data_IF_912337010068
#
_entry.id   IF_912337010068
#
_cell.length_a   1.000
_cell.length_b   1.000
_cell.length_c   1.000
_cell.angle_alpha   90.00
_cell.angle_beta   90.00
_cell.angle_gamma   90.00
#
_symmetry.space_group_name_H-M   'P 1'
#
loop_
_entity.id
_entity.type
_entity.pdbx_description
1 polymer ?
#
# COMPACT_ATOMS: atom_id res chain seq x y z
N UNK A 1 20.85 -16.19 9.20
CA UNK A 1 20.96 -17.00 8.09
C UNK A 1 20.29 -18.10 7.57
N UNK A 2 19.11 -18.89 8.34
CA UNK A 2 18.22 -19.89 7.81
C UNK A 2 16.79 -18.82 7.39
N UNK A 3 16.30 -17.93 7.64
CA UNK A 3 15.76 -16.90 7.33
C UNK A 3 15.91 -16.11 5.69
N UNK A 4 16.73 -15.53 5.75
CA UNK A 4 17.66 -15.29 4.67
C UNK A 4 17.42 -16.61 3.75
N UNK A 5 18.04 -17.74 3.86
CA UNK A 5 17.87 -18.89 3.55
C UNK A 5 16.34 -19.24 2.90
N UNK A 6 15.72 -19.03 4.30
CA UNK A 6 14.31 -19.45 3.84
C UNK A 6 13.36 -18.48 2.90
N UNK A 7 13.70 -16.96 3.23
CA UNK A 7 13.48 -16.18 2.14
C UNK A 7 14.22 -16.38 0.66
N UNK A 8 15.28 -16.43 0.97
CA UNK A 8 16.30 -16.96 -0.78
C UNK A 8 15.51 -18.38 -1.94
N UNK A 9 14.70 -18.86 -0.64
CA UNK A 9 14.58 -20.15 -0.97
C UNK A 9 12.87 -20.00 -1.13
N UNK A 10 12.22 -18.79 -0.36
CA UNK A 10 10.68 -18.26 -0.64
C UNK A 10 10.81 -17.60 -1.66
N UNK A 11 11.65 -17.07 -2.21
CA UNK A 11 11.98 -16.12 -3.69
C UNK A 11 12.14 -17.14 -4.71
N UNK A 12 13.03 -18.42 -4.15
CA UNK A 12 13.31 -19.44 -4.73
C UNK A 12 12.39 -20.62 -4.69
N UNK A 13 11.45 -20.68 -3.60
CA UNK A 13 10.03 -21.51 -4.42
C UNK A 13 8.75 -20.41 -3.95
N UNK A 14 9.18 -19.32 -4.42
CA UNK A 14 8.17 -18.61 -5.30
C UNK A 14 8.83 -18.85 -6.81
N UNK A 15 10.38 -18.52 -7.14
CA UNK A 15 10.37 -19.58 -8.25
C UNK A 15 10.51 -20.99 -8.31
N UNK A 16 10.08 -21.98 -7.36
CA UNK A 16 9.67 -23.08 -7.77
C UNK A 16 8.45 -23.41 -7.78
N UNK A 17 7.17 -22.68 -6.84
CA UNK A 17 5.74 -22.91 -7.32
C UNK A 17 5.44 -22.11 -8.96
N UNK A 18 6.26 -20.80 -9.07
CA UNK A 18 6.46 -20.16 -10.45
C UNK A 18 7.12 -21.52 -11.56
N UNK A 19 7.78 -22.46 -10.73
CA UNK A 19 8.42 -22.90 -11.80
C UNK A 19 7.41 -24.30 -12.37
N UNK A 20 6.69 -24.56 -11.46
CA UNK A 20 5.42 -25.61 -11.70
C UNK A 20 4.39 -24.83 -13.07
N UNK A 21 4.47 -23.43 -13.06
CA UNK A 21 3.93 -23.55 -14.17
C UNK A 21 5.05 -22.29 -15.01
N UNK A 22 5.92 -22.22 -14.99
CA UNK A 22 7.17 -22.29 -16.15
C UNK A 22 7.13 -22.73 -17.17
N UNK A 23 6.59 -22.07 -17.95
CA UNK A 23 6.22 -22.45 -19.02
C UNK A 23 4.94 -21.28 -19.95
N UNK A 24 4.79 -20.72 -19.10
CA UNK A 24 3.57 -19.42 -19.54
C UNK A 24 4.44 -18.21 -19.78
N UNK A 25 4.93 -17.67 -20.81
CA UNK A 25 5.97 -16.96 -21.42
C UNK A 25 5.03 -15.18 -20.86
N UNK A 26 4.08 -15.32 -20.44
CA UNK A 26 3.37 -14.29 -20.05
C UNK A 26 4.16 -13.74 -18.90
N UNK A 27 4.04 -14.64 -17.81
CA UNK A 27 4.96 -14.03 -16.75
C UNK A 27 6.16 -13.63 -16.33
N UNK A 28 6.96 -13.93 -17.54
CA UNK A 28 8.35 -13.34 -17.33
C UNK A 28 8.23 -12.00 -17.97
N UNK A 29 7.13 -11.59 -18.65
CA UNK A 29 6.79 -10.46 -19.37
C UNK A 29 6.56 -9.15 -18.13
N UNK A 30 5.76 -9.60 -16.96
CA UNK A 30 5.36 -8.91 -16.09
C UNK A 30 6.96 -9.09 -15.13
N UNK A 31 7.40 -9.64 -14.97
CA UNK A 31 9.11 -10.18 -14.30
C UNK A 31 9.97 -9.11 -14.99
N UNK A 32 9.71 -9.13 -16.18
CA UNK A 32 10.76 -7.68 -16.66
C UNK A 32 10.58 -6.72 -16.19
N UNK A 33 9.19 -6.59 -16.72
CA UNK A 33 8.55 -4.85 -16.22
C UNK A 33 8.67 -4.59 -15.38
N UNK A 34 8.83 -5.22 -14.31
CA UNK A 34 8.82 -4.67 -12.81
C UNK A 34 10.28 -4.92 -12.23
N UNK A 35 11.21 -5.18 -13.25
CA UNK A 35 12.64 -5.21 -13.18
C UNK A 35 13.16 -4.10 -13.97
N UNK A 36 12.74 -3.90 -14.84
CA UNK A 36 12.50 -2.70 -15.65
C UNK A 36 12.57 -1.28 -15.28
N UNK A 37 11.47 -1.14 -14.64
CA UNK A 37 10.78 -0.44 -13.82
C UNK A 37 10.53 -0.48 -12.50
N UNK A 38 11.15 -0.48 -11.77
CA UNK A 38 10.74 -1.39 -10.62
C UNK A 38 10.33 0.34 -9.80
N UNK A 39 9.12 -0.21 -8.95
CA UNK A 39 8.36 1.05 -8.44
C UNK A 39 8.74 0.91 -6.79
N UNK A 40 8.41 2.30 -6.02
CA UNK A 40 8.52 2.64 -5.00
C UNK A 40 7.12 3.07 -4.19
N UNK A 41 7.22 2.55 -2.56
CA UNK A 41 6.35 3.41 -1.77
C UNK A 41 6.98 4.11 -0.81
N UNK A 42 5.91 5.26 -0.48
CA UNK A 42 6.88 5.86 0.85
C UNK A 42 5.51 5.66 2.21
N UNK A 43 5.89 5.87 3.20
CA UNK A 43 5.24 5.96 4.39
C UNK A 43 5.89 7.05 5.48
N UNK A 44 4.94 7.71 5.92
CA UNK A 44 5.57 8.91 6.55
C UNK A 44 5.06 9.06 8.25
N UNK A 45 6.08 8.64 8.67
CA UNK A 45 6.00 8.98 10.02
C UNK A 45 6.18 10.41 10.67
N UNK A 46 5.18 11.12 11.55
CA UNK A 46 5.43 12.19 12.20
C UNK A 46 5.03 12.50 13.53
N UNK A 47 6.03 13.16 14.71
CA UNK A 47 5.78 13.36 15.96
C UNK A 47 4.75 13.35 16.77
N UNK A 48 3.97 14.24 15.71
CA UNK A 48 2.62 14.63 16.39
C UNK A 48 1.74 14.69 14.79
N UNK A 49 0.52 14.55 15.43
CA UNK A 49 -0.66 14.82 14.37
C UNK A 49 -1.42 16.19 14.36
N UNK A 50 -1.45 17.19 15.15
CA UNK A 50 -1.83 18.31 15.93
C UNK A 50 -0.47 19.34 16.18
N UNK A 51 -0.37 20.25 15.21
CA UNK A 51 0.62 21.47 15.42
C UNK A 51 0.20 22.86 15.64
N UNK A 52 1.17 23.26 16.21
CA UNK A 52 0.78 25.02 16.44
C UNK A 52 1.57 25.55 15.49
N UNK A 53 1.04 26.63 14.65
CA UNK A 53 1.85 27.58 13.56
C UNK A 53 3.53 27.78 13.83
N UNK A 54 4.80 28.06 13.78
CA UNK A 54 5.64 27.95 13.89
C UNK A 54 6.52 26.88 14.47
N UNK A 55 5.60 25.94 14.64
CA UNK A 55 6.12 24.61 15.42
C UNK A 55 6.71 23.89 14.27
N UNK A 56 7.79 22.99 14.52
CA UNK A 56 8.98 22.00 13.83
C UNK A 56 7.73 20.47 13.99
N UNK A 57 7.53 19.59 12.61
CA UNK A 57 7.47 18.78 12.52
C UNK A 57 8.73 18.18 12.08
N UNK A 58 8.88 16.65 13.13
CA UNK A 58 9.89 16.05 12.84
C UNK A 58 9.12 14.58 11.83
N UNK A 59 10.07 13.83 11.20
CA UNK A 59 9.96 13.19 10.38
C UNK A 59 10.82 12.03 9.98
N UNK A 60 10.04 10.95 9.72
CA UNK A 60 10.21 9.62 9.48
C UNK A 60 9.95 9.05 7.91
N UNK A 61 10.89 9.02 6.90
CA UNK A 61 9.99 8.44 5.79
C UNK A 61 10.78 7.00 5.66
N UNK A 62 9.49 5.59 5.63
CA UNK A 62 10.45 4.82 4.97
C UNK A 62 10.20 4.62 2.71
N UNK A 63 11.03 3.52 2.59
CA UNK A 63 10.31 3.77 1.73
C UNK A 63 10.80 1.90 1.43
N UNK A 64 9.73 1.81 0.11
CA UNK A 64 9.78 0.07 0.10
C UNK A 64 9.75 -0.07 -1.64
N UNK A 65 10.26 -0.65 -2.09
CA UNK A 65 9.89 -1.62 -3.15
C UNK A 65 8.19 -1.58 -3.03
N UNK A 66 7.43 -1.63 -4.31
CA UNK A 66 6.09 -1.21 -4.02
C UNK A 66 5.45 -2.59 -4.33
N UNK A 67 6.28 -3.81 -4.73
CA UNK A 67 5.99 -4.96 -5.06
C UNK A 67 5.83 -5.91 -3.89
N UNK A 68 7.17 -6.01 -3.08
CA UNK A 68 7.70 -6.92 -2.14
C UNK A 68 7.33 -6.33 -0.62
N UNK A 69 7.00 -5.10 -0.81
CA UNK A 69 7.18 -3.88 0.15
C UNK A 69 8.79 -4.27 0.99
N UNK A 70 9.61 -4.83 0.91
CA UNK A 70 11.26 -4.54 1.53
C UNK A 70 11.43 -3.35 1.00
N UNK A 71 13.08 -2.96 2.21
CA UNK A 71 13.43 -1.94 2.22
C UNK A 71 13.96 -2.11 0.74
N UNK A 72 14.33 -0.84 0.00
CA UNK A 72 15.04 -0.56 -0.62
C UNK A 72 15.87 1.01 -0.88
N UNK A 73 17.45 0.19 -1.76
CA UNK A 73 18.41 1.44 -2.21
C UNK A 73 18.08 2.20 -3.41
N UNK A 74 17.14 2.01 -4.23
CA UNK A 74 16.89 2.78 -5.32
C UNK A 74 16.96 4.17 -5.19
N UNK A 75 16.22 4.58 -4.47
CA UNK A 75 16.44 6.19 -4.05
C UNK A 75 17.09 6.56 -3.05
N UNK A 76 17.87 7.68 -3.09
CA UNK A 76 19.25 8.08 -1.53
C UNK A 76 17.83 9.29 -1.19
N UNK A 77 17.39 9.95 -2.06
CA UNK A 77 16.45 10.95 -1.45
C UNK A 77 15.34 10.85 -1.09
N UNK A 78 14.48 11.27 -0.07
CA UNK A 78 12.90 11.24 -0.67
C UNK A 78 12.90 13.25 -0.29
N UNK A 79 11.76 13.52 -1.49
CA UNK A 79 10.95 14.84 -1.61
C UNK A 79 10.27 14.80 -0.58
N UNK A 80 9.98 15.84 0.80
CA UNK A 80 8.83 15.86 1.66
C UNK A 80 8.58 17.46 1.22
N UNK A 81 7.09 17.62 0.86
CA UNK A 81 6.73 18.78 0.60
C UNK A 81 5.08 19.05 1.82
N UNK A 82 5.06 20.18 2.03
CA UNK A 82 4.29 20.80 3.06
C UNK A 82 3.07 21.55 2.27
N UNK A 83 2.08 21.06 2.23
CA UNK A 83 0.86 21.81 1.57
C UNK A 83 -0.66 22.39 2.28
N UNK A 84 -0.89 23.72 1.98
CA UNK A 84 -1.43 24.46 3.31
C UNK A 84 -3.02 23.83 2.40
N UNK A 85 -3.82 24.51 3.23
CA UNK A 85 -5.36 23.76 3.35
C UNK A 85 -5.86 24.01 1.96
N UNK A 86 -5.55 24.56 0.94
CA UNK A 86 -5.80 25.11 -0.69
C UNK A 86 -4.84 24.34 -1.32
N UNK A 87 -4.00 22.73 -0.68
CA UNK A 87 -3.28 22.28 -1.64
C UNK A 87 -1.50 23.38 -1.87
N UNK A 88 -1.87 24.40 -1.90
CA UNK A 88 -0.74 24.70 -2.50
C UNK A 88 0.67 24.16 -1.82
N UNK A 89 1.85 24.00 -2.24
CA UNK A 89 2.66 24.05 -1.53
C UNK A 89 3.58 24.74 -0.76
N UNK A 90 3.82 24.92 0.03
CA UNK A 90 4.22 26.15 0.90
C UNK A 90 5.48 26.12 1.23
N UNK A 91 6.13 24.63 1.70
CA UNK A 91 7.61 24.21 1.79
C UNK A 91 8.17 23.06 1.28
N UNK A 92 8.86 22.72 1.05
CA UNK A 92 9.89 21.57 0.01
C UNK A 92 11.22 21.22 1.32
N UNK A 93 11.46 20.46 1.40
CA UNK A 93 12.48 19.64 1.65
C UNK A 93 13.10 18.08 1.21
N UNK A 94 14.26 18.07 1.26
CA UNK A 94 14.53 16.74 0.40
C UNK A 94 15.68 16.55 1.74
N UNK A 95 15.28 14.98 2.05
CA UNK A 95 15.83 14.10 2.98
C UNK A 95 16.60 12.98 2.23
N UNK A 96 17.96 12.97 2.83
CA UNK A 96 19.06 12.12 2.62
C UNK A 96 18.54 10.83 3.29
N UNK A 97 19.05 9.75 2.63
CA UNK A 97 19.36 8.19 3.48
C UNK A 97 20.51 8.34 4.17
N UNK A 98 19.94 7.91 5.47
CA UNK A 98 20.58 7.49 6.37
C UNK A 98 20.55 6.10 7.26
N UNK A 99 21.03 4.86 6.54
CA UNK A 99 21.03 3.58 7.75
C UNK A 99 19.88 3.01 7.00
N UNK A 100 19.13 3.29 5.70
CA UNK A 100 17.67 2.71 5.29
C UNK A 100 16.83 3.76 5.76
N UNK A 101 16.94 4.81 6.51
CA UNK A 101 15.61 5.73 6.72
C UNK A 101 16.17 6.96 6.14
N UNK A 102 14.61 7.91 6.19
CA UNK A 102 15.03 8.91 5.98
C UNK A 102 14.01 9.74 6.79
N UNK A 103 15.12 10.84 7.85
CA UNK A 103 14.87 11.19 8.63
C UNK A 103 15.45 12.81 8.96
N UNK A 104 14.37 13.62 9.42
CA UNK A 104 14.47 15.21 8.86
C UNK A 104 13.54 16.10 10.02
N UNK A 105 13.36 17.04 9.38
CA UNK A 105 12.19 18.05 10.27
C UNK A 105 11.69 19.24 9.26
N UNK A 106 10.48 19.61 9.26
CA UNK A 106 9.70 20.35 8.26
C UNK A 106 8.87 21.98 9.05
N UNK A 107 9.43 22.79 9.10
CA UNK A 107 9.06 24.11 10.35
C UNK A 107 7.94 24.40 9.78
N UNK A 108 6.46 24.24 10.34
CA UNK A 108 5.42 25.18 9.91
C UNK A 108 5.60 26.78 9.84
N UNK A 109 5.11 28.11 8.69
CA UNK A 109 5.46 28.71 8.98
C UNK A 109 4.20 29.44 10.26
N UNK A 110 5.17 30.57 11.27
CA UNK A 110 4.84 31.10 12.18
C UNK A 110 3.31 31.86 11.70
N UNK A 111 3.11 32.41 10.29
CA UNK A 111 1.80 32.47 9.71
C UNK A 111 0.64 31.89 9.40
N UNK A 112 0.82 30.52 9.47
CA UNK A 112 0.18 29.24 8.89
C UNK A 112 -1.56 29.53 9.43
N UNK A 113 -2.01 29.42 8.51
CA UNK A 113 -3.47 29.31 9.34
C UNK A 113 -3.71 28.30 9.75
N UNK A 114 -5.21 28.29 10.59
CA UNK A 114 -5.41 27.09 11.20
C UNK A 114 -5.88 26.35 10.06
N UNK A 115 -6.11 24.97 10.01
CA UNK A 115 -6.56 24.13 8.99
C UNK A 115 -5.66 22.71 8.86
N UNK A 116 -6.47 22.23 8.10
CA UNK A 116 -5.47 20.59 7.42
C UNK A 116 -4.85 20.76 6.92
N UNK A 117 -3.79 20.35 6.88
CA UNK A 117 -2.02 20.26 5.48
C UNK A 117 -2.15 19.55 5.71
N UNK A 118 -1.43 19.21 4.13
CA UNK A 118 -0.56 17.66 4.00
C UNK A 118 1.04 17.57 3.83
N UNK A 119 1.16 16.76 4.23
CA UNK A 119 2.98 15.97 3.71
C UNK A 119 2.69 15.19 2.66
N UNK A 120 3.37 15.58 1.52
CA UNK A 120 3.58 14.59 0.10
C UNK A 120 5.33 14.00 0.60
N UNK A 121 5.16 13.06 0.37
CA UNK A 121 6.19 12.26 0.20
C UNK A 121 6.56 11.58 -0.79
N UNK A 122 7.58 11.59 -1.70
CA UNK A 122 8.15 11.22 -2.60
C UNK A 122 9.75 11.10 -3.00
N UNK A 123 10.17 10.06 -3.90
CA UNK A 123 11.41 9.79 -4.70
C UNK A 123 11.17 10.19 -5.72
N UNK A 124 12.00 10.67 -6.40
CA UNK A 124 12.57 10.58 -7.78
C UNK A 124 12.14 9.77 -8.59
N UNK A 125 12.13 8.78 -8.12
CA UNK A 125 11.63 6.83 -9.34
C UNK A 125 9.57 7.29 -9.13
N UNK A 126 9.42 7.76 -7.95
CA UNK A 126 7.80 7.29 -7.97
C UNK A 126 7.06 8.70 -9.32
N UNK A 127 8.09 9.88 -9.48
CA UNK A 127 7.41 10.85 -10.43
C UNK A 127 7.34 10.62 -11.63
N UNK A 128 7.87 9.29 -12.17
CA UNK A 128 7.55 9.05 -13.22
C UNK A 128 5.91 8.36 -13.73
N UNK A 129 5.18 8.07 -12.63
CA UNK A 129 4.13 7.20 -12.18
C UNK A 129 2.89 8.64 -11.84
N UNK A 130 2.21 9.12 -12.36
CA UNK A 130 1.78 10.75 -11.35
C UNK A 130 0.76 9.65 -10.13
N UNK A 131 0.26 10.20 -9.32
CA UNK A 131 -0.86 9.91 -8.28
C UNK A 131 -0.52 8.73 -7.35
N UNK A 132 0.90 8.45 -7.41
CA UNK A 132 1.33 7.69 -6.24
C UNK A 132 2.11 8.26 -5.14
N UNK A 133 2.14 9.59 -5.09
CA UNK A 133 2.96 9.87 -3.92
C UNK A 133 2.00 9.72 -2.61
N UNK A 134 2.84 9.61 -1.42
CA UNK A 134 2.24 9.39 -0.41
C UNK A 134 1.56 10.91 0.24
N UNK A 135 0.57 10.29 0.69
CA UNK A 135 0.11 12.03 1.53
C UNK A 135 -0.25 11.61 3.03
N UNK A 136 0.37 12.28 3.72
CA UNK A 136 -0.42 12.15 5.16
C UNK A 136 -0.98 13.86 5.62
N UNK A 137 -1.95 13.50 6.23
CA UNK A 137 -2.69 14.55 7.15
C UNK A 137 -2.19 14.98 8.38
N UNK A 138 -1.77 16.25 8.18
CA UNK A 138 -1.48 16.93 9.93
C UNK A 138 -2.58 18.14 10.28
N UNK A 139 -2.33 18.84 11.46
CA UNK A 139 -3.83 19.48 11.53
C UNK A 139 -2.67 21.06 12.22
N UNK A 140 -3.37 21.95 11.84
CA UNK A 140 -2.75 23.33 12.56
C UNK A 140 -3.50 23.89 13.24
N UNK A 141 -3.76 23.95 14.66
CA UNK A 141 -4.47 24.53 15.78
C UNK A 141 -5.09 23.76 16.49
N UNK A 142 -5.70 24.22 17.33
CA UNK A 142 -6.01 23.05 18.74
C UNK A 142 -6.90 21.98 18.23
N UNK A 143 -6.11 21.07 19.12
CA UNK A 143 -6.55 19.52 19.46
C UNK A 143 -8.08 19.62 19.46
N UNK A 144 -8.79 20.34 19.70
CA UNK A 144 -11.15 20.03 19.77
C UNK A 144 -11.13 20.51 18.05
N UNK A 145 -10.65 20.90 17.57
CA UNK A 145 -10.73 21.62 15.97
C UNK A 145 -10.51 20.32 15.17
N UNK A 146 -9.17 19.22 15.20
CA UNK A 146 -8.62 18.29 14.59
C UNK A 146 -10.16 16.96 14.41
N UNK A 147 -10.73 16.83 15.75
CA UNK A 147 -12.04 16.05 15.90
C UNK A 147 -13.04 16.17 15.06
N UNK A 148 -13.21 17.01 14.44
CA UNK A 148 -14.20 17.88 13.87
C UNK A 148 -14.19 17.64 12.36
N UNK A 149 -12.98 18.06 11.87
CA UNK A 149 -11.85 17.33 10.69
C UNK A 149 -11.82 16.32 9.98
N UNK A 150 -12.38 15.07 10.52
CA UNK A 150 -12.12 13.96 10.35
C UNK A 150 -13.10 13.13 10.52
N UNK A 151 -14.76 13.62 10.59
CA UNK A 151 -15.56 13.07 10.36
C UNK A 151 -15.89 12.46 9.08
N UNK A 152 -15.37 12.78 8.30
CA UNK A 152 -15.81 12.31 7.17
C UNK A 152 -15.84 10.99 6.30
N UNK A 153 -17.15 10.65 6.20
CA UNK A 153 -17.94 9.18 5.53
C UNK A 153 -17.32 9.02 4.68
N UNK A 154 -16.94 7.59 4.44
CA UNK A 154 -16.56 6.91 3.26
C UNK A 154 -18.15 6.81 2.55
N UNK A 155 -17.89 8.03 1.36
CA UNK A 155 -18.83 8.51 0.64
C UNK A 155 -19.00 7.35 -0.61
N UNK A 156 -19.90 6.34 -0.60
CA UNK A 156 -20.23 5.47 -1.77
C UNK A 156 -19.84 6.34 -3.32
N UNK A 157 -19.07 7.61 -3.40
CA UNK A 157 -19.37 8.31 -4.89
C UNK A 157 -18.09 7.40 -5.77
N UNK A 158 -18.13 6.53 -6.07
CA UNK A 158 -17.20 5.84 -7.20
C UNK A 158 -18.20 5.34 -7.99
N UNK A 159 -18.49 5.82 -9.20
CA UNK A 159 -19.71 5.03 -10.20
C UNK A 159 -18.44 4.34 -10.85
N UNK A 160 -18.80 2.99 -10.88
CA UNK A 160 -17.87 2.02 -11.24
C UNK A 160 -17.98 2.24 -13.23
N UNK A 161 -17.30 2.06 -13.51
CA UNK A 161 -16.93 2.06 -15.16
C UNK A 161 -16.57 0.52 -15.36
N UNK A 162 -17.54 -0.48 -14.35
CA UNK A 162 -17.33 -1.90 -14.93
C UNK A 162 -17.89 -2.38 -15.54
N UNK A 163 -17.89 -2.92 -16.68
CA UNK A 163 -18.71 -3.57 -17.79
C UNK A 163 -19.57 -4.58 -17.35
N UNK A 164 -19.19 -4.89 -16.06
CA UNK A 164 -19.91 -6.31 -15.67
C UNK A 164 -19.93 -7.40 -16.24
N UNK A 165 -19.08 -7.65 -17.08
CA UNK A 165 -18.58 -9.00 -17.41
C UNK A 165 -18.14 -10.18 -16.65
N UNK A 166 -17.65 -9.58 -15.65
CA UNK A 166 -16.89 -10.15 -14.42
C UNK A 166 -17.15 -10.23 -13.03
N UNK A 167 -17.37 -10.99 -12.00
CA UNK A 167 -18.24 -10.76 -10.89
C UNK A 167 -17.14 -11.35 -9.73
N UNK A 168 -16.89 -10.93 -8.44
CA UNK A 168 -16.12 -11.36 -7.54
C UNK A 168 -16.59 -11.55 -6.57
N UNK A 169 -16.77 -12.60 -5.85
CA UNK A 169 -17.42 -13.13 -4.81
C UNK A 169 -16.97 -13.52 -2.98
N UNK A 170 -16.50 -12.93 -2.56
CA UNK A 170 -15.61 -13.50 -1.67
C UNK A 170 -16.69 -14.54 -0.34
N UNK A 171 -16.15 -15.99 -0.67
CA UNK A 171 -17.54 -17.14 0.25
C UNK A 171 -16.19 -17.35 1.18
N UNK A 172 -16.59 -17.18 2.22
CA UNK A 172 -16.03 -17.87 3.35
C UNK A 172 -14.62 -17.70 3.16
N UNK A 173 -13.91 -19.00 2.75
CA UNK A 173 -12.59 -19.48 2.75
C UNK A 173 -11.96 -19.37 1.17
N UNK A 174 -13.09 -18.93 0.50
CA UNK A 174 -12.58 -18.85 -1.04
C UNK A 174 -12.71 -17.33 -1.69
N UNK A 175 -12.33 -17.05 -2.89
CA UNK A 175 -13.16 -16.40 -3.80
C UNK A 175 -13.44 -16.66 -5.22
N UNK A 176 -14.77 -16.45 -5.30
CA UNK A 176 -15.48 -17.26 -6.22
C UNK A 176 -15.47 -16.10 -7.54
N UNK A 177 -14.81 -15.78 -8.59
CA UNK A 177 -14.98 -15.24 -9.91
C UNK A 177 -15.81 -15.90 -10.93
N UNK A 178 -16.67 -15.25 -11.39
CA UNK A 178 -17.33 -15.58 -12.45
C UNK A 178 -17.75 -15.18 -13.24
N UNK A 179 -17.84 -15.35 -14.55
CA UNK A 179 -17.62 -14.79 -15.68
C UNK A 179 -18.96 -14.82 -16.65
N UNK A 180 -19.94 -13.59 -17.14
CA UNK A 180 -21.38 -13.59 -17.84
C UNK A 180 -20.84 -14.26 -18.77
N UNK A 181 -22.16 -14.87 -19.25
CA UNK A 181 -22.54 -15.88 -20.26
C UNK A 181 -22.42 -15.54 -21.69
N UNK A 182 -23.04 -14.17 -22.10
CA UNK A 182 -23.08 -13.25 -23.02
C UNK A 182 -21.91 -12.89 -23.68
N UNK A 183 -20.63 -12.68 -23.05
CA UNK A 183 -18.90 -12.28 -23.90
C UNK A 183 -18.84 -13.89 -23.57
N UNK A 184 -18.98 -15.06 -23.07
CA UNK A 184 -18.39 -16.62 -23.14
C UNK A 184 -19.21 -17.00 -24.87
N UNK A 185 -20.18 -16.36 -25.10
CA UNK A 185 -20.68 -16.97 -26.42
C UNK A 185 -20.26 -16.10 -27.77
N UNK A 186 -19.96 -14.91 -27.34
CA UNK A 186 -19.44 -13.79 -28.73
C UNK A 186 -18.41 -14.16 -28.66
N UNK A 187 -17.50 -13.85 -28.02
CA UNK A 187 -16.31 -13.67 -28.05
C UNK A 187 -15.25 -15.42 -27.84
N UNK A 188 -14.78 -15.77 -28.88
CA UNK A 188 -13.84 -17.29 -28.33
C UNK A 188 -12.85 -16.54 -27.98
N UNK A 189 -12.03 -17.22 -26.91
CA UNK A 189 -10.42 -17.17 -26.74
C UNK A 189 -10.19 -15.97 -25.80
N UNK A 190 -10.89 -16.03 -24.50
CA UNK A 190 -10.83 -15.12 -23.36
C UNK A 190 -9.83 -15.81 -22.48
N UNK A 191 -9.12 -15.01 -21.78
CA UNK A 191 -8.08 -14.51 -20.66
C UNK A 191 -8.43 -14.03 -19.77
N UNK A 192 -8.06 -14.91 -18.31
CA UNK A 192 -8.39 -14.15 -17.06
C UNK A 192 -6.56 -14.60 -16.60
N UNK A 193 -6.36 -13.12 -16.10
CA UNK A 193 -4.81 -12.39 -15.34
C UNK A 193 -5.52 -12.49 -13.98
N UNK A 194 -5.15 -12.89 -12.79
CA UNK A 194 -5.03 -12.70 -11.51
C UNK A 194 -4.17 -12.31 -10.74
N UNK A 195 -3.42 -11.04 -10.14
CA UNK A 195 -2.53 -10.80 -10.03
C UNK A 195 -3.05 -9.99 -8.50
N UNK A 196 -1.40 -9.99 -7.40
CA UNK A 196 -1.55 -8.81 -6.34
C UNK A 196 0.12 -7.87 -6.56
N UNK A 197 -0.09 -6.70 -6.77
CA UNK A 197 0.65 -5.37 -6.97
C UNK A 197 2.00 -6.20 -8.33
N UNK A 198 1.01 -6.45 -9.60
CA UNK A 198 1.69 -6.85 -10.80
C UNK A 198 2.20 -8.04 -10.61
N UNK A 199 1.91 -9.00 -9.25
CA UNK A 199 3.00 -10.82 -9.29
C UNK A 199 1.94 -11.40 -9.41
N UNK A 200 1.70 -12.49 -10.71
CA UNK A 200 0.68 -12.77 -11.26
C UNK A 200 0.89 -14.17 -10.53
N UNK A 201 -0.73 -14.71 -10.08
CA UNK A 201 -0.86 -16.11 -9.39
C UNK A 201 -1.74 -16.95 -10.34
N UNK A 202 -2.40 -16.06 -11.35
CA UNK A 202 -2.93 -16.92 -12.27
C UNK A 202 -3.13 -16.47 -12.96
N UNK A 203 -2.94 -17.15 -14.57
CA UNK A 203 -3.15 -17.04 -16.03
C UNK A 203 -3.66 -17.70 -17.09
N UNK A 204 -5.13 -18.24 -17.33
CA UNK A 204 -5.20 -19.05 -18.08
C UNK A 204 -6.06 -18.26 -19.19
N UNK A 205 -6.72 -19.74 -20.19
CA UNK A 205 -7.71 -19.61 -21.18
C UNK A 205 -8.83 -19.81 -20.33
N UNK A 206 -9.84 -18.97 -20.43
CA UNK A 206 -11.77 -19.25 -19.88
C UNK A 206 -11.82 -20.41 -20.55
N UNK A 207 -12.45 -21.37 -19.79
CA UNK A 207 -12.72 -23.08 -20.33
C UNK A 207 -14.36 -22.55 -20.52
N UNK A 208 -15.01 -23.14 -20.85
CA UNK A 208 -16.29 -22.99 -21.03
C UNK A 208 -17.17 -23.03 -19.20
N UNK A 209 -16.33 -23.11 -18.61
CA UNK A 209 -16.58 -23.35 -17.05
C UNK A 209 -16.44 -22.09 -16.92
N UNK A 210 -18.21 -21.30 -16.25
CA UNK A 210 -18.12 -19.92 -15.98
C UNK A 210 -17.78 -19.53 -14.45
N UNK A 211 -17.12 -20.59 -13.76
CA UNK A 211 -17.15 -20.29 -12.39
C UNK A 211 -15.61 -20.72 -11.93
N UNK A 212 -14.60 -20.06 -11.40
CA UNK A 212 -13.44 -20.49 -11.16
C UNK A 212 -13.53 -19.83 -9.37
N UNK A 213 -12.57 -21.12 -8.71
CA UNK A 213 -12.52 -20.62 -7.55
C UNK A 213 -11.09 -21.13 -6.78
N UNK A 214 -11.12 -20.02 -6.15
CA UNK A 214 -9.22 -19.38 -5.52
C UNK A 214 -9.32 -19.74 -3.93
N UNK A 215 -9.16 -20.82 -3.20
CA UNK A 215 -8.99 -20.59 -1.67
C UNK A 215 -8.38 -19.59 -1.60
N UNK A 216 -8.65 -19.34 -0.46
CA UNK A 216 -8.02 -17.47 -0.02
C UNK A 216 -6.56 -18.22 0.79
N UNK A 217 -6.30 -19.48 1.45
CA UNK A 217 -5.47 -19.81 1.86
C UNK A 217 -4.32 -20.11 0.81
N UNK A 218 -4.53 -19.86 -0.17
CA UNK A 218 -4.07 -20.54 -1.59
C UNK A 218 -2.75 -19.03 -1.90
N UNK A 219 -3.13 -17.91 -1.57
CA UNK A 219 -3.09 -16.43 -1.76
C UNK A 219 -1.82 -16.23 -1.09
N UNK A 220 -0.36 -15.80 -1.91
CA UNK A 220 0.81 -15.67 -0.93
C UNK A 220 1.11 -13.84 -0.13
N UNK A 221 0.10 -13.41 -0.42
CA UNK A 221 0.79 -12.00 -1.00
C UNK A 221 -1.23 -11.47 0.24
N UNK A 222 -1.05 -10.54 1.05
CA UNK A 222 -1.96 -9.73 1.82
C UNK A 222 -1.76 -8.33 0.78
N UNK A 223 -3.25 -8.02 0.71
CA UNK A 223 -3.88 -6.61 -0.48
C UNK A 223 -4.59 -6.84 -0.87
N UNK A 224 -4.67 -5.86 -2.17
CA UNK A 224 -5.54 -5.75 -2.78
C UNK A 224 -5.20 -6.75 -4.40
N UNK A 225 -6.14 -7.44 -4.88
CA UNK A 225 -5.93 -8.53 -5.64
C UNK A 225 -6.88 -8.18 -6.59
N UNK A 226 -6.13 -8.08 -8.24
CA UNK A 226 -6.91 -7.78 -8.98
C UNK A 226 -6.85 -8.80 -9.74
N UNK A 227 -8.45 -9.17 -10.88
CA UNK A 227 -8.45 -9.83 -11.71
C UNK A 227 -9.07 -9.40 -13.22
N UNK A 228 -8.25 -9.34 -14.17
CA UNK A 228 -8.76 -8.94 -14.95
C UNK A 228 -9.26 -9.69 -16.79
N UNK A 229 -9.86 -9.45 -16.89
CA UNK A 229 -10.31 -10.33 -17.93
C UNK A 229 -10.22 -9.87 -19.52
N UNK A 230 -9.60 -10.56 -20.03
CA UNK A 230 -9.06 -9.91 -21.11
C UNK A 230 -9.20 -10.62 -22.51
N UNK A 231 -9.53 -10.29 -23.81
CA UNK A 231 -10.16 -11.05 -24.91
C UNK A 231 -8.31 -12.07 -26.09
N UNK A 232 -8.71 -12.31 -27.13
CA UNK A 232 -7.85 -13.30 -27.67
C UNK A 232 -6.77 -12.14 -27.91
N UNK A 233 -6.75 -10.87 -27.69
CA UNK A 233 -5.51 -10.24 -28.37
C UNK A 233 -4.70 -9.44 -26.98
N UNK A 234 -5.02 -9.79 -25.73
CA UNK A 234 -5.05 -9.05 -24.57
C UNK A 234 -5.12 -8.04 -24.39
N UNK A 235 -6.18 -7.43 -24.80
CA UNK A 235 -6.60 -6.35 -24.13
C UNK A 235 -8.03 -6.44 -23.15
N UNK A 236 -7.91 -5.12 -22.55
CA UNK A 236 -8.48 -5.30 -21.16
C UNK A 236 -9.96 -5.25 -21.81
N UNK A 237 -11.12 -6.12 -21.39
CA UNK A 237 -12.34 -6.40 -21.31
C UNK A 237 -12.87 -5.62 -20.69
N UNK A 238 -12.69 -6.45 -18.60
CA UNK A 238 -13.39 -5.68 -17.76
C UNK A 238 -12.24 -5.74 -16.74
N UNK A 239 -12.37 -5.63 -15.30
CA UNK A 239 -11.35 -5.50 -14.11
C UNK A 239 -12.30 -5.66 -12.95
N UNK A 240 -11.89 -6.22 -12.04
CA UNK A 240 -12.58 -6.28 -10.28
C UNK A 240 -11.31 -6.73 -9.83
N UNK A 241 -11.92 -6.16 -8.53
CA UNK A 241 -10.99 -6.30 -7.68
C UNK A 241 -11.61 -6.65 -6.13
N UNK A 242 -10.82 -7.55 -5.14
CA UNK A 242 -10.79 -7.98 -3.92
C UNK A 242 -9.82 -7.88 -3.17
N UNK A 243 -10.41 -7.59 -1.88
CA UNK A 243 -9.04 -7.23 -0.82
C UNK A 243 -9.24 -8.63 0.45
N UNK A 244 -7.74 -9.35 0.50
CA UNK A 244 -7.35 -10.22 1.32
C UNK A 244 -6.41 -9.87 1.65
N UNK A 245 -6.52 -10.19 3.43
CA UNK A 245 -5.39 -9.81 4.36
C UNK A 245 -5.05 -11.57 5.65
N UNK A 246 -4.14 -11.89 5.23
CA UNK A 246 -4.29 -13.27 5.85
C UNK A 246 -3.13 -13.08 6.96
N UNK A 247 -2.75 -11.50 7.16
CA UNK A 247 -1.95 -11.02 8.09
C UNK A 247 -0.10 -11.77 7.90
N UNK A 248 -0.28 -12.04 6.63
CA UNK A 248 0.99 -12.67 6.13
C UNK A 248 2.35 -11.54 6.43
N UNK A 249 2.01 -9.93 6.44
CA UNK A 249 2.83 -9.08 6.24
C UNK A 249 2.97 -8.17 7.54
N UNK A 250 1.75 -8.92 9.08
CA UNK A 250 2.40 -8.58 9.97
C UNK A 250 3.48 -9.20 10.93
N UNK A 251 3.94 -8.09 11.70
CA UNK A 251 4.91 -8.29 12.84
C UNK A 251 4.56 -8.07 14.20
N UNK A 252 4.34 -8.93 15.04
CA UNK A 252 3.87 -9.01 16.51
C UNK A 252 4.66 -8.64 17.05
N UNK A 253 4.67 -6.89 17.64
CA UNK A 253 4.95 -6.39 18.30
C UNK A 253 4.67 -5.89 19.99
N UNK A 254 5.44 -6.74 20.96
CA UNK A 254 4.70 -6.10 22.35
C UNK A 254 5.62 -4.62 22.79
N UNK A 255 5.03 -3.81 23.36
CA UNK A 255 5.93 -2.90 23.96
C UNK A 255 5.36 -2.76 25.27
N UNK A 256 5.88 -2.28 26.18
CA UNK A 256 5.92 -2.23 28.05
C UNK A 256 6.65 -1.38 28.22
N UNK A 257 5.90 -0.65 29.02
CA UNK A 257 6.41 0.66 29.64
C UNK A 257 7.01 -0.03 31.48
N UNK A 258 8.41 0.60 31.81
CA UNK A 258 8.25 0.62 33.12
C UNK A 258 7.51 1.66 34.06
N UNK A 259 6.90 1.15 34.72
CA UNK A 259 5.80 1.69 35.41
C UNK A 259 6.24 2.64 36.77
N UNK A 260 7.30 1.93 37.40
CA UNK A 260 8.51 2.30 38.33
C UNK A 260 8.75 3.91 38.26
N UNK A 261 8.71 4.48 37.26
CA UNK A 261 9.58 5.59 37.13
C UNK A 261 8.55 7.35 37.48
N UNK A 262 7.49 7.08 37.50
CA UNK A 262 6.53 8.39 37.75
C UNK A 262 6.94 8.89 38.65
N UNK A 263 8.30 9.19 38.99
CA UNK A 263 9.00 10.28 39.86
C UNK A 263 9.02 11.29 38.45
N UNK A 264 8.35 12.40 39.32
CA UNK A 264 8.77 14.44 38.85
C UNK A 264 9.89 14.52 37.94
N UNK A 265 10.96 13.79 38.01
CA UNK A 265 11.52 14.26 37.02
C UNK A 265 12.44 12.90 36.18
N UNK A 266 11.36 11.94 36.27
CA UNK A 266 12.25 10.42 35.77
C UNK A 266 11.72 10.23 34.57
N UNK A 267 13.16 9.55 33.82
CA UNK A 267 13.03 9.07 32.33
C UNK A 267 11.71 7.68 32.48
N UNK A 268 11.18 7.62 31.17
CA UNK A 268 10.44 6.57 31.13
C UNK A 268 10.84 5.87 30.16
N UNK A 269 11.23 4.27 30.38
CA UNK A 269 11.56 3.44 30.24
C UNK A 269 10.72 2.63 29.32
N UNK A 270 10.84 1.93 27.78
CA UNK A 270 10.20 1.62 26.87
C UNK A 270 10.86 0.62 26.40
N UNK A 271 10.02 -0.91 26.60
CA UNK A 271 11.05 -2.46 25.85
C UNK A 271 10.12 -2.25 24.93
N UNK A 272 10.39 -2.33 23.15
CA UNK A 272 9.48 -2.47 22.35
C UNK A 272 10.41 -4.61 21.76
N UNK A 273 9.49 -5.57 21.72
CA UNK A 273 9.90 -6.63 21.54
C UNK A 273 9.51 -7.35 20.45
N UNK A 274 10.29 -8.11 19.56
CA UNK A 274 9.74 -8.72 17.76
C UNK A 274 9.77 -9.90 18.35
N UNK A 275 9.27 -10.62 18.64
CA UNK A 275 9.62 -12.81 19.45
C UNK A 275 9.93 -13.09 17.97
N UNK A 276 9.04 -12.77 17.13
CA UNK A 276 9.39 -13.70 15.30
C UNK A 276 10.39 -12.96 14.63
N UNK A 277 11.11 -11.93 15.51
CA UNK A 277 12.75 -11.86 14.50
C UNK A 277 13.73 -12.45 14.50
N UNK A 278 14.54 -12.61 13.57
CA UNK A 278 15.69 -13.65 14.08
C UNK A 278 16.63 -12.86 14.53
N UNK A 279 17.71 -13.42 15.46
CA UNK A 279 18.67 -12.80 16.14
C UNK A 279 19.56 -11.87 15.02
N UNK A 280 19.44 -12.52 13.50
CA UNK A 280 20.88 -11.87 12.59
C UNK A 280 19.91 -10.74 12.00
N UNK A 281 18.23 -10.79 12.09
CA UNK A 281 17.61 -9.77 11.50
C UNK A 281 17.79 -7.99 12.27
N UNK A 282 17.23 -7.22 11.52
CA UNK A 282 17.47 -5.79 12.00
C UNK A 282 15.68 -5.49 11.71
N UNK A 283 16.03 -4.81 12.54
CA UNK A 283 14.15 -3.89 12.17
C UNK A 283 13.77 -2.63 12.46
N UNK A 284 13.73 -1.71 11.81
CA UNK A 284 13.63 0.01 12.03
C UNK A 284 12.61 0.09 12.49
N UNK A 285 12.65 0.98 13.51
CA UNK A 285 10.87 1.31 14.50
C UNK A 285 10.92 2.55 14.47
N UNK A 286 9.74 3.10 13.92
CA UNK A 286 9.35 4.34 14.54
C UNK A 286 8.42 4.39 15.96
N UNK A 287 9.28 4.82 16.96
CA UNK A 287 8.33 5.26 18.16
C UNK A 287 8.35 6.78 18.25
N UNK A 288 6.63 6.98 18.81
CA UNK A 288 5.97 7.90 19.08
C UNK A 288 5.50 8.24 20.51
N UNK A 289 5.99 8.90 21.26
CA UNK A 289 4.95 9.12 21.72
C UNK A 289 4.28 10.12 21.91
N UNK A 290 2.87 10.21 22.53
CA UNK A 290 1.62 10.53 22.61
C UNK A 290 0.79 11.24 24.16
N UNK A 291 0.18 12.59 24.54
CA UNK A 291 -0.95 12.47 25.60
C UNK A 291 -1.42 11.83 24.79
N UNK A 292 -2.29 11.01 25.66
CA UNK A 292 -3.78 9.98 25.88
C UNK A 292 -4.34 10.56 24.83
N UNK A 293 -4.88 10.77 23.91
CA UNK A 293 -6.35 11.10 23.33
C UNK A 293 -7.42 10.41 23.65
N UNK A 294 -8.32 11.15 24.01
CA UNK A 294 -10.09 10.08 23.90
C UNK A 294 -9.61 8.78 23.01
N UNK A 295 -10.71 7.77 23.42
CA UNK A 295 -10.38 6.24 22.82
C UNK A 295 -11.20 6.33 21.46
N UNK A 296 -12.10 7.41 21.45
CA UNK A 296 -12.84 7.67 20.32
C UNK A 296 -11.57 7.84 18.89
N UNK A 297 -10.48 8.56 19.09
CA UNK A 297 -9.48 8.78 18.04
C UNK A 297 -8.17 7.72 18.25
N UNK A 298 -7.84 7.15 18.73
CA UNK A 298 -7.06 5.92 18.71
C UNK A 298 -6.83 5.05 17.02
N UNK A 299 -8.18 5.36 16.72
CA UNK A 299 -8.24 4.16 15.42
C UNK A 299 -8.21 5.36 14.00
N UNK A 300 -8.23 6.87 14.23
CA UNK A 300 -8.39 7.91 13.01
C UNK A 300 -7.53 8.04 12.32
N UNK A 301 -6.09 7.48 12.39
CA UNK A 301 -5.05 7.22 11.63
C UNK A 301 -4.94 6.18 10.76
N UNK A 302 -4.50 6.21 9.43
CA UNK A 302 -3.81 5.16 8.95
C UNK A 302 -2.40 4.78 9.42
N UNK A 303 -2.32 3.87 9.45
CA UNK A 303 -1.40 3.09 10.16
C UNK A 303 -0.38 2.51 8.37
N UNK A 304 0.81 1.95 8.86
CA UNK A 304 2.18 1.46 7.27
C UNK A 304 1.39 0.64 6.43
N UNK A 305 0.61 -0.29 7.24
CA UNK A 305 -0.07 -1.47 7.11
C UNK A 305 -1.80 -0.72 6.29
N UNK A 306 -2.01 -0.10 6.65
CA UNK A 306 -3.86 0.46 5.33
C UNK A 306 -2.45 1.45 4.57
N UNK A 307 -1.74 2.14 4.70
CA UNK A 307 -1.18 2.13 3.86
C UNK A 307 -0.81 1.95 2.57
N UNK A 308 0.26 0.83 2.97
CA UNK A 308 1.22 0.21 2.06
C UNK A 308 0.20 -0.83 1.36
N UNK A 309 -0.73 -1.46 2.38
CA UNK A 309 -1.97 -2.61 1.45
C UNK A 309 -2.76 -1.72 0.92
N UNK A 310 -3.59 -0.94 0.93
CA UNK A 310 -4.42 -0.47 0.24
C UNK A 310 -4.11 1.35 -0.51
N UNK A 311 -3.94 2.60 0.66
CA UNK A 311 -4.01 3.64 0.18
C UNK A 311 -3.18 3.91 -1.04
N UNK A 312 -1.47 3.16 -1.38
CA UNK A 312 -0.73 3.37 -1.76
C UNK A 312 -1.01 3.02 -3.66
N UNK A 313 -1.73 1.98 -3.15
CA UNK A 313 -2.62 0.89 -4.25
C UNK A 313 -3.80 1.59 -5.51
N UNK A 314 -4.61 2.29 -4.41
CA UNK A 314 -5.81 2.60 -4.95
C UNK A 314 -5.71 4.26 -5.38
N UNK A 315 -4.07 5.33 -5.22
CA UNK A 315 -3.96 6.57 -5.40
C UNK A 315 -5.17 7.70 -4.13
N UNK A 316 -5.50 6.58 -3.37
CA UNK A 316 -6.14 7.99 -2.63
C UNK A 316 -5.81 7.33 -1.01
N UNK A 317 -5.23 8.39 -0.48
CA UNK A 317 -5.03 8.37 0.87
C UNK A 317 -6.63 8.46 1.56
N UNK A 318 -7.09 7.15 1.78
CA UNK A 318 -8.08 7.00 2.87
C UNK A 318 -8.22 7.92 4.22
N UNK A 319 -7.01 7.92 4.49
CA UNK A 319 -6.84 8.17 5.98
C UNK A 319 -7.48 7.63 6.96
N UNK A 320 -7.70 6.06 6.62
CA UNK A 320 -8.82 5.50 7.61
C UNK A 320 -7.92 4.64 8.24
N UNK A 321 -8.38 4.63 9.93
CA UNK A 321 -8.00 3.45 10.97
C UNK A 321 -7.41 2.50 10.29
N UNK A 322 -6.62 1.89 10.82
CA UNK A 322 -6.41 -0.12 10.90
C UNK A 322 -7.09 -0.80 10.74
N UNK A 323 -8.61 -0.47 11.36
CA UNK A 323 -9.73 -1.22 11.84
C UNK A 323 -10.87 -1.20 10.19
N UNK A 324 -9.91 -0.58 9.49
CA UNK A 324 -10.57 -0.53 7.61
C UNK A 324 -10.08 -2.42 7.24
N UNK A 325 -8.88 -2.43 7.56
CA UNK A 325 -8.57 -3.80 7.28
C UNK A 325 -9.72 -4.53 7.51
N UNK A 326 -10.56 -4.77 8.60
CA UNK A 326 -11.77 -5.42 8.95
C UNK A 326 -12.59 -5.09 8.17
N UNK A 327 -13.18 -4.32 7.97
CA UNK A 327 -14.27 -3.80 7.74
C UNK A 327 -14.92 -4.67 6.79
N UNK A 328 -16.01 -5.35 6.48
CA UNK A 328 -16.49 -6.11 5.12
C UNK A 328 -17.04 -5.16 3.97
N UNK A 329 -16.92 -3.38 4.60
CA UNK A 329 -16.90 -2.67 3.46
C UNK A 329 -15.90 -2.30 2.49
N UNK A 330 -15.07 -2.81 2.67
CA UNK A 330 -13.65 -2.65 2.12
C UNK A 330 -13.71 -3.14 0.24
N UNK A 331 -14.22 -4.65 0.49
CA UNK A 331 -14.26 -5.42 -0.62
C UNK A 331 -15.37 -4.79 -1.64
N UNK A 332 -16.27 -3.65 -1.05
CA UNK A 332 -17.22 -3.05 -1.89
C UNK A 332 -16.30 -1.74 -2.49
N UNK A 333 -15.40 -1.25 -1.53
CA UNK A 333 -14.83 0.05 -1.59
C UNK A 333 -13.81 -0.12 -2.91
N UNK A 334 -12.83 -1.14 -2.48
CA UNK A 334 -11.81 -1.81 -3.66
C UNK A 334 -12.34 -2.31 -4.70
N UNK A 335 -13.25 -3.11 -5.51
CA UNK A 335 -14.17 -3.71 -6.31
C UNK A 335 -13.72 -2.92 -8.23
N UNK A 336 -13.80 -1.60 -7.55
CA UNK A 336 -14.24 -1.11 -9.01
C UNK A 336 -12.88 -0.01 -9.30
N UNK A 337 -12.27 -0.31 -8.24
CA UNK A 337 -10.55 0.50 -8.31
C UNK A 337 -9.70 -0.35 -9.66
N UNK A 338 -9.29 0.47 -10.23
CA UNK A 338 -8.19 -0.62 -11.11
C UNK A 338 -6.92 -0.02 -10.57
N UNK A 339 -5.68 -0.96 -10.58
CA UNK A 339 -4.56 -1.17 -10.21
C UNK A 339 -3.76 -0.87 -11.28
N UNK A 340 -3.15 1.00 -11.77
CA UNK A 340 -2.51 1.07 -12.76
C UNK A 340 -1.20 1.22 -12.45
N UNK A 341 -0.31 0.96 -11.96
CA UNK A 341 1.37 0.96 -11.87
C UNK A 341 1.74 0.95 -13.03
N UNK A 342 1.65 -0.22 -13.46
CA UNK A 342 1.46 -0.64 -14.94
C UNK A 342 0.71 -1.05 -15.75
N UNK A 343 0.73 -0.77 -17.14
CA UNK A 343 -0.45 -1.23 -18.15
C UNK A 343 -0.12 -2.55 -18.34
N UNK A 344 -0.64 -3.43 -17.81
CA UNK A 344 -0.85 -5.20 -17.28
C UNK A 344 -1.01 -5.57 -18.98
N UNK A 345 -1.98 -4.79 -19.91
CA UNK A 345 -2.58 -5.80 -21.33
C UNK A 345 -1.49 -5.05 -21.87
N UNK A 346 -0.75 -4.01 -22.04
CA UNK A 346 0.54 -3.80 -22.51
C UNK A 346 1.86 -4.21 -22.37
N UNK A 347 2.27 -4.73 -21.58
CA UNK A 347 2.87 -5.38 -20.85
C UNK A 347 3.20 -6.99 -21.63
N UNK A 348 2.07 -7.63 -21.24
CA UNK A 348 2.01 -8.90 -21.61
C UNK A 348 1.73 -8.91 -23.45
N UNK A 349 1.78 -7.53 -24.41
CA UNK A 349 2.17 -7.39 -25.58
C UNK A 349 3.32 -7.05 -25.62
N UNK A 350 4.16 -7.24 -24.95
CA UNK A 350 5.71 -7.12 -24.85
C UNK A 350 6.19 -5.57 -25.36
N UNK A 351 5.00 -4.75 -24.67
CA UNK A 351 5.15 -3.23 -25.08
C UNK A 351 5.32 -2.90 -23.19
N UNK A 352 6.65 -2.51 -22.74
CA UNK A 352 7.16 -2.22 -21.65
C UNK A 352 7.39 -0.98 -21.19
N UNK A 353 6.62 -0.17 -19.86
CA UNK A 353 7.29 0.97 -19.80
C UNK A 353 8.09 1.34 -18.88
N UNK A 354 9.34 2.22 -19.77
CA UNK A 354 10.54 2.69 -19.27
C UNK A 354 10.43 3.90 -18.19
N UNK A 355 11.12 3.71 -17.60
CA UNK A 355 11.20 5.30 -16.05
C UNK A 355 11.50 6.19 -17.62
N UNK A 356 10.90 7.38 -17.46
CA UNK A 356 11.02 8.72 -18.00
C UNK A 356 12.61 9.52 -17.51
N UNK A 357 12.57 9.47 -16.06
CA UNK A 357 13.79 10.14 -15.30
C UNK A 357 14.15 8.84 -14.47
N UNK A 358 15.83 8.58 -14.75
CA UNK A 358 16.65 7.99 -14.52
C UNK A 358 17.64 8.28 -13.33
#
# INVERSE_FOLDING_TARGET
MMKRIIFSYLILLVSLTLSAQTGNPFYDHIIHQANVFPQEKTYVCTDASCYQAGQRVSLRVFVVNAISHQPTDMSQYVYVELLNPERVVIKRIRLLQDQQTFTGYIDIPDNAAKGRYLLRAYTRNMTNVKGYESTKSIFVGGVGELLSAFNNNLQDSIKATSNNYLTIKKQKDNIKVTIKDSLLATKGGLWLLGHCRSVPFYFAKVSPQKVLVFPIKDFIQDGIHSFLLLDSDLNKIDEQQCFINQKREFCNLSVSLDSTSQATNGSLSCTITAPELHPDETMDVAVRFVKSLPEENRDGYSNILSHLLIDEDMRYALEQPASLLQDPRLDNFVKYHSWQRYNLSAVLKEQYQQPLIK
#
